data_IF_240017462634
#
_entry.id   IF_240017462634
#
_cell.length_a   1.000
_cell.length_b   1.000
_cell.length_c   1.000
_cell.angle_alpha   90.00
_cell.angle_beta   90.00
_cell.angle_gamma   90.00
#
_symmetry.space_group_name_H-M   'P 1'
#
loop_
_entity.id
_entity.type
_entity.pdbx_description
1 polymer ?
#
# COMPACT_ATOMS: atom_id res chain seq x y z
N UNK A 1 -7.55 -5.24 -5.00
CA UNK A 1 -6.22 -4.78 -4.81
C UNK A 1 -6.48 -4.67 -2.99
N UNK A 2 -5.71 -5.28 -2.34
CA UNK A 2 -6.32 -5.63 -0.47
C UNK A 2 -5.57 -4.17 -0.05
N UNK A 3 -6.76 -3.81 0.96
CA UNK A 3 -6.57 -2.51 1.18
C UNK A 3 -5.75 -2.54 2.30
N UNK A 4 -5.84 -1.79 2.86
CA UNK A 4 -4.62 -1.46 4.24
C UNK A 4 -5.81 -1.08 5.47
N UNK A 5 -6.93 -1.23 5.24
CA UNK A 5 -8.51 -1.30 6.30
C UNK A 5 -9.23 -2.37 5.66
N UNK A 6 -9.07 -3.41 5.76
CA UNK A 6 -10.08 -4.53 5.45
C UNK A 6 -11.01 -4.66 5.90
N UNK A 7 -12.52 -4.85 5.83
CA UNK A 7 -13.41 -5.63 7.07
C UNK A 7 -13.22 -6.45 7.51
N UNK A 8 -13.99 -6.49 9.07
CA UNK A 8 -14.00 -7.44 10.00
C UNK A 8 -15.11 -8.66 8.98
N UNK A 9 -15.66 -8.34 8.08
CA UNK A 9 -16.29 -9.20 7.33
C UNK A 9 -15.39 -10.04 6.61
N UNK A 10 -14.44 -9.36 5.62
CA UNK A 10 -13.14 -10.34 5.11
C UNK A 10 -12.78 -10.96 5.37
N UNK A 11 -12.13 -10.38 6.80
CA UNK A 11 -10.82 -10.82 7.40
C UNK A 11 -12.17 -12.26 7.91
N UNK A 12 -12.97 -13.07 8.74
CA UNK A 12 -14.00 -13.51 8.73
C UNK A 12 -14.19 -14.80 7.90
N UNK A 13 -13.81 -14.37 6.30
CA UNK A 13 -13.83 -15.24 5.34
C UNK A 13 -12.77 -15.98 4.86
N UNK A 14 -11.56 -15.26 4.81
CA UNK A 14 -10.35 -15.66 4.60
C UNK A 14 -9.92 -16.60 6.20
N UNK A 15 -10.41 -15.88 7.53
CA UNK A 15 -10.20 -16.80 8.34
C UNK A 15 -10.62 -18.18 8.21
N UNK A 16 -12.43 -18.32 7.78
CA UNK A 16 -13.01 -19.34 7.65
C UNK A 16 -11.97 -20.13 6.20
N UNK A 17 -11.65 -19.74 5.34
CA UNK A 17 -10.95 -20.65 4.04
C UNK A 17 -9.52 -21.22 4.78
N UNK A 18 -9.18 -20.36 5.87
CA UNK A 18 -7.71 -21.08 7.11
C UNK A 18 -8.20 -22.20 7.32
N UNK A 19 -9.61 -22.36 8.06
CA UNK A 19 -10.29 -23.30 9.03
C UNK A 19 -10.03 -24.55 7.99
N UNK A 20 -10.91 -24.25 6.59
CA UNK A 20 -11.16 -25.42 5.91
C UNK A 20 -11.26 -24.72 4.13
N UNK A 21 -10.40 -25.24 3.76
CA UNK A 21 -10.58 -24.86 2.23
C UNK A 21 -11.79 -25.15 1.24
N UNK A 22 -12.51 -25.83 1.72
CA UNK A 22 -13.59 -26.30 0.85
C UNK A 22 -13.76 -28.03 0.78
N UNK A 23 -12.50 -28.72 1.15
CA UNK A 23 -12.25 -29.97 1.11
C UNK A 23 -12.09 -30.80 2.45
N UNK A 24 -12.10 -29.91 3.60
CA UNK A 24 -11.84 -30.56 5.30
C UNK A 24 -10.55 -30.02 5.71
N UNK A 25 -9.72 -29.64 4.69
CA UNK A 25 -8.11 -29.26 4.54
C UNK A 25 -7.77 -28.16 5.38
N UNK A 26 -7.46 -27.79 6.56
CA UNK A 26 -7.09 -26.55 7.23
C UNK A 26 -5.11 -25.86 7.20
N UNK A 27 -5.30 -25.38 6.85
CA UNK A 27 -4.19 -24.45 6.21
C UNK A 27 -3.62 -24.54 5.12
N UNK A 28 -4.86 -24.92 3.80
CA UNK A 28 -3.66 -24.72 2.15
C UNK A 28 -4.18 -23.40 1.96
N UNK A 29 -2.34 -22.95 2.09
CA UNK A 29 -2.34 -21.63 1.47
C UNK A 29 -2.10 -20.88 0.30
N UNK A 30 -2.43 -22.13 -0.62
CA UNK A 30 -2.85 -22.00 -1.89
C UNK A 30 -4.48 -21.55 -1.81
N UNK A 31 -5.37 -21.95 -1.26
CA UNK A 31 -7.09 -21.56 -0.88
C UNK A 31 -6.69 -20.42 -0.57
N UNK A 32 -5.98 -20.61 0.74
CA UNK A 32 -6.13 -18.66 1.43
C UNK A 32 -5.21 -17.40 0.00
N UNK A 33 -4.77 -17.89 -0.57
CA UNK A 33 -4.14 -16.57 -1.21
C UNK A 33 -4.90 -16.43 -2.36
N UNK A 34 -5.57 -17.76 -2.80
CA UNK A 34 -6.63 -17.21 -3.81
C UNK A 34 -7.81 -16.92 -3.37
N UNK A 35 -8.21 -16.59 -2.10
CA UNK A 35 -9.19 -16.33 -1.08
C UNK A 35 -9.41 -14.90 -0.91
N UNK A 36 -8.06 -14.34 -0.35
CA UNK A 36 -7.12 -13.22 -0.93
C UNK A 36 -7.93 -12.38 -1.36
N UNK A 37 -6.86 -12.85 -2.86
CA UNK A 37 -6.99 -11.88 -4.44
C UNK A 37 -8.26 -11.98 -5.22
N UNK A 38 -8.91 -13.04 -4.72
CA UNK A 38 -10.92 -13.25 -5.54
C UNK A 38 -11.72 -12.97 -4.64
N UNK A 39 -11.38 -12.78 -3.27
CA UNK A 39 -12.88 -11.91 -2.54
C UNK A 39 -13.15 -10.53 -3.34
N UNK A 40 -14.44 -10.55 -2.80
CA UNK A 40 -15.35 -9.63 -3.56
C UNK A 40 -15.00 -8.16 -3.07
N UNK A 41 -14.30 -8.17 -2.09
CA UNK A 41 -13.59 -6.82 -1.24
C UNK A 41 -12.41 -6.49 -1.78
N UNK A 42 -11.98 -7.48 -2.24
CA UNK A 42 -10.25 -7.22 -2.52
C UNK A 42 -10.27 -6.97 -3.80
N UNK A 43 -11.59 -7.31 -5.33
CA UNK A 43 -11.66 -7.11 -5.81
C UNK A 43 -12.43 -5.83 -6.70
N UNK A 44 -13.49 -5.05 -5.53
CA UNK A 44 -13.99 -3.72 -6.19
C UNK A 44 -13.00 -2.90 -5.84
N UNK A 45 -13.29 -1.81 -6.38
CA UNK A 45 -12.85 -0.25 -6.37
C UNK A 45 -12.72 0.79 -4.98
N UNK A 46 -12.40 0.73 -4.21
CA UNK A 46 -12.81 1.12 -2.84
C UNK A 46 -13.17 2.20 -3.40
N UNK A 47 -14.89 3.18 -2.94
CA UNK A 47 -15.17 4.24 -2.99
C UNK A 47 -15.40 5.33 -1.98
N UNK A 48 -14.78 4.59 -1.04
CA UNK A 48 -15.02 5.46 0.59
C UNK A 48 -13.94 6.44 1.10
N UNK A 49 -14.12 7.03 2.03
CA UNK A 49 -12.96 8.07 2.59
C UNK A 49 -11.55 6.95 3.36
N UNK A 50 -12.30 6.27 3.79
CA UNK A 50 -11.21 5.05 4.44
C UNK A 50 -10.27 4.06 3.35
N UNK A 51 -10.74 4.60 1.85
CA UNK A 51 -10.56 2.93 1.15
C UNK A 51 -9.45 3.40 0.25
N UNK A 52 -8.51 2.66 -0.11
CA UNK A 52 -7.34 2.95 -0.68
C UNK A 52 -6.15 2.76 0.35
N UNK A 53 -5.07 3.52 -0.30
CA UNK A 53 -3.60 3.67 0.33
C UNK A 53 -3.05 5.09 0.22
N UNK A 54 -2.39 5.51 1.34
CA UNK A 54 -2.03 7.21 1.17
C UNK A 54 -0.80 6.45 0.09
N UNK A 55 -0.78 7.44 -1.09
CA UNK A 55 0.47 7.27 -2.11
C UNK A 55 1.40 8.13 -1.55
N UNK A 56 2.70 7.42 -0.91
CA UNK A 56 4.12 8.47 -0.77
C UNK A 56 4.48 9.35 -1.92
N UNK A 57 4.55 10.77 -0.94
CA UNK A 57 5.12 11.89 -1.69
C UNK A 57 6.34 11.34 -3.56
N UNK A 58 7.08 10.51 -3.08
CA UNK A 58 7.90 10.20 -4.60
C UNK A 58 7.01 9.20 -5.57
N UNK A 59 6.43 8.32 -5.13
CA UNK A 59 5.22 7.82 -6.07
C UNK A 59 4.19 9.09 -6.61
N UNK A 60 3.68 10.34 -5.93
CA UNK A 60 2.92 10.98 -6.54
C UNK A 60 3.79 11.87 -7.71
N UNK A 61 5.29 12.64 -7.33
CA UNK A 61 6.00 13.12 -8.12
C UNK A 61 6.18 12.29 -9.51
N UNK A 62 6.62 10.89 -8.78
CA UNK A 62 6.69 10.46 -10.13
C UNK A 62 5.16 10.28 -10.91
N UNK A 63 4.05 9.46 -10.79
CA UNK A 63 2.78 9.78 -11.49
C UNK A 63 2.93 11.36 -11.98
N UNK A 64 2.92 12.30 -11.56
CA UNK A 64 3.02 13.69 -12.37
C UNK A 64 3.91 13.81 -13.34
N UNK A 65 4.92 13.10 -13.36
CA UNK A 65 5.94 12.72 -14.43
C UNK A 65 5.48 11.64 -15.34
N UNK A 66 4.94 10.98 -15.02
CA UNK A 66 4.34 9.70 -15.89
C UNK A 66 3.29 10.76 -17.03
N UNK A 67 2.14 11.32 -16.14
CA UNK A 67 0.86 11.72 -16.50
C UNK A 67 1.09 12.64 -18.11
N UNK A 68 2.32 13.78 -17.50
CA UNK A 68 2.75 14.86 -18.54
C UNK A 68 4.14 14.46 -19.29
N UNK A 69 3.91 13.35 -19.25
CA UNK A 69 5.28 12.53 -20.56
C UNK A 69 6.35 13.25 -20.56
N UNK A 70 6.93 13.29 -18.83
CA UNK A 70 8.45 13.63 -18.94
C UNK A 70 9.04 12.92 -18.99
N UNK A 71 10.06 13.25 -20.05
CA UNK A 71 11.10 12.37 -20.48
C UNK A 71 12.56 13.61 -20.24
N UNK A 72 13.64 11.91 -19.77
CA UNK A 72 15.46 13.18 -19.37
C UNK A 72 15.63 13.04 -20.78
N UNK A 73 16.16 13.63 -21.31
CA UNK A 73 17.03 14.24 -22.45
C UNK A 73 18.52 13.11 -22.54
N UNK A 74 18.97 13.04 -20.79
CA UNK A 74 20.23 12.26 -20.30
C UNK A 74 19.98 10.86 -20.00
N UNK A 75 19.13 10.41 -19.98
CA UNK A 75 18.54 9.54 -19.10
C UNK A 75 18.65 9.15 -17.46
N UNK A 76 19.60 10.48 -16.94
CA UNK A 76 20.02 10.41 -15.65
C UNK A 76 19.11 10.85 -14.54
N UNK A 77 17.74 11.64 -15.15
CA UNK A 77 16.77 11.97 -14.00
C UNK A 77 17.53 12.72 -12.96
N UNK A 78 18.18 13.41 -13.06
CA UNK A 78 18.90 14.66 -12.20
C UNK A 78 17.95 15.35 -10.97
N UNK A 79 16.95 14.36 -10.53
CA UNK A 79 16.10 15.03 -9.30
C UNK A 79 16.90 15.07 -8.24
N UNK A 80 17.74 14.96 -8.17
CA UNK A 80 19.01 14.97 -6.63
C UNK A 80 18.56 14.63 -5.39
N UNK A 81 19.08 15.36 -4.26
CA UNK A 81 18.24 14.64 -3.24
C UNK A 81 17.23 15.66 -2.61
N UNK A 82 16.04 15.14 -2.45
CA UNK A 82 14.63 15.19 -2.00
C UNK A 82 14.44 15.17 -0.16
N UNK A 83 15.18 14.82 0.50
CA UNK A 83 15.27 14.94 1.68
C UNK A 83 14.50 15.17 2.52
N UNK A 84 14.70 17.34 2.37
CA UNK A 84 14.52 18.39 2.94
C UNK A 84 13.06 18.58 3.13
N UNK A 85 12.40 18.15 4.06
CA UNK A 85 10.96 18.53 4.01
C UNK A 85 10.47 19.95 4.04
N UNK A 86 11.34 20.66 4.27
CA UNK A 86 10.92 22.26 4.62
C UNK A 86 11.25 22.69 2.67
N UNK A 87 11.76 22.31 2.28
CA UNK A 87 11.87 23.23 0.63
C UNK A 87 11.67 21.52 -0.34
N UNK A 88 11.56 20.07 -0.20
CA UNK A 88 11.68 19.23 -1.40
C UNK A 88 10.62 17.75 -0.64
N UNK A 89 10.96 16.97 -1.10
CA UNK A 89 9.50 16.17 -0.71
C UNK A 89 9.48 15.18 0.85
N UNK A 90 10.78 15.72 1.32
CA UNK A 90 10.98 15.03 2.42
C UNK A 90 11.08 13.84 2.56
N UNK A 91 11.20 12.82 1.26
CA UNK A 91 11.97 11.36 1.11
C UNK A 91 12.53 11.41 -0.37
N UNK A 92 13.47 10.58 -0.34
CA UNK A 92 14.03 10.33 -1.13
C UNK A 92 14.65 8.79 -1.37
N UNK A 93 14.04 8.70 -2.86
CA UNK A 93 14.59 6.77 -3.03
C UNK A 93 15.80 6.25 -2.21
N UNK A 94 15.31 4.92 -1.91
CA UNK A 94 16.95 4.50 -1.27
C UNK A 94 17.32 5.13 -0.09
N UNK A 95 17.09 5.95 0.64
CA UNK A 95 17.45 6.74 1.94
C UNK A 95 16.16 7.16 2.94
N UNK A 96 15.97 5.54 3.26
CA UNK A 96 15.51 5.31 4.28
C UNK A 96 16.34 5.25 5.72
N UNK A 97 15.60 6.33 6.67
CA UNK A 97 16.45 6.88 7.90
C UNK A 97 16.30 5.68 9.13
N UNK A 98 15.30 4.58 8.88
CA UNK A 98 15.05 4.09 9.45
C UNK A 98 14.58 2.42 8.97
N UNK A 99 14.14 1.42 10.18
CA UNK A 99 13.62 -0.45 9.70
C UNK A 99 12.10 0.43 9.46
N UNK A 100 11.64 1.31 9.71
CA UNK A 100 10.10 2.27 9.87
C UNK A 100 10.25 2.97 8.46
N UNK A 101 11.00 3.25 7.83
CA UNK A 101 10.59 3.95 6.24
C UNK A 101 10.90 5.19 7.08
N UNK A 102 10.43 5.83 6.22
CA UNK A 102 10.23 7.94 6.51
C UNK A 102 9.12 7.76 8.03
N UNK A 103 8.67 6.76 8.20
CA UNK A 103 7.67 7.13 9.45
C UNK A 103 8.43 6.84 10.88
N UNK A 104 7.76 7.35 12.09
CA UNK A 104 8.29 7.38 13.66
C UNK A 104 7.93 6.17 13.61
N UNK A 105 8.69 5.26 14.88
CA UNK A 105 8.23 4.36 15.33
C UNK A 105 6.88 4.67 16.36
N UNK A 106 5.71 4.11 16.19
CA UNK A 106 4.41 4.50 16.92
C UNK A 106 3.62 5.83 15.85
N UNK A 107 4.35 5.91 14.49
CA UNK A 107 3.66 6.99 13.44
C UNK A 107 2.01 5.83 12.78
N UNK A 108 0.66 6.48 14.06
CA UNK A 108 -0.51 6.43 13.12
C UNK A 108 -0.97 6.97 12.42
N UNK A 109 -1.67 6.74 11.01
CA UNK A 109 -2.46 7.84 10.18
C UNK A 109 -3.33 8.31 10.52
N UNK A 110 -3.66 9.62 10.69
CA UNK A 110 -4.81 10.57 10.76
C UNK A 110 -5.88 9.50 10.36
N UNK A 111 -6.87 9.35 10.84
CA UNK A 111 -8.10 8.06 10.51
C UNK A 111 -8.45 6.64 9.73
N UNK A 112 -7.22 6.58 10.40
CA UNK A 112 -7.00 4.67 10.76
C UNK A 112 -7.58 4.16 12.15
N UNK A 113 -7.85 3.09 12.22
CA UNK A 113 -8.74 2.92 13.64
C UNK A 113 -8.02 2.35 14.73
N UNK A 114 -6.54 2.99 14.37
CA UNK A 114 -5.66 3.18 15.77
C UNK A 114 -5.68 3.93 16.34
N UNK A 115 -6.50 5.33 16.06
CA UNK A 115 -6.09 6.60 16.64
C UNK A 115 -7.30 7.46 16.09
#
# INVERSE_FOLDING_TARGET
MVTSNPSPAYVARISAVWADNGSGVRGDLKAVVRAILLDTEARTVPTGAGAGKLREPVLRFLQWGRTFGVTSATGLWNIGDTTNPANRLGQSPLRSPTVFNFFRPGYVPPSSQLG
#
